data_IF_929289269367
#
_entry.id   IF_929289269367
#
_cell.length_a   1.000
_cell.length_b   1.000
_cell.length_c   1.000
_cell.angle_alpha   90.00
_cell.angle_beta   90.00
_cell.angle_gamma   90.00
#
_symmetry.space_group_name_H-M   'P 1'
#
loop_
_entity.id
_entity.type
_entity.pdbx_description
1 polymer ?
#
# COMPACT_ATOMS: atom_id res chain seq x y z
N UNK A 1 -5.49 17.80 7.43
CA UNK A 1 -4.68 17.95 6.70
C UNK A 1 -2.99 17.58 7.47
N UNK A 2 -3.33 17.63 8.86
CA UNK A 2 -1.89 17.22 9.52
C UNK A 2 -1.65 15.59 9.61
N UNK A 3 -2.29 14.19 9.32
CA UNK A 3 -2.06 13.27 9.17
C UNK A 3 -0.85 12.78 7.63
N UNK A 4 -1.63 13.96 6.85
CA UNK A 4 -0.36 13.52 5.68
C UNK A 4 1.28 14.24 5.63
N UNK A 5 1.16 15.57 6.06
CA UNK A 5 2.61 15.59 6.17
C UNK A 5 3.09 14.93 7.61
N UNK A 6 2.98 14.24 8.84
CA UNK A 6 3.32 13.48 9.46
C UNK A 6 3.69 12.18 8.92
N UNK A 7 2.52 11.69 7.72
CA UNK A 7 3.13 10.50 6.86
C UNK A 7 4.27 10.71 5.97
N UNK A 8 4.36 11.67 5.64
CA UNK A 8 5.32 12.31 4.21
C UNK A 8 6.84 12.32 5.40
N UNK A 9 7.05 12.62 6.55
CA UNK A 9 8.14 12.82 7.13
C UNK A 9 8.58 10.91 7.31
N UNK A 10 7.90 10.12 7.95
CA UNK A 10 7.83 8.69 8.04
C UNK A 10 8.13 8.28 7.38
N UNK A 11 8.04 8.33 5.90
CA UNK A 11 7.73 7.83 4.68
C UNK A 11 9.57 8.02 4.25
N UNK A 12 10.02 9.21 4.46
CA UNK A 12 11.47 9.28 4.66
C UNK A 12 12.70 8.47 5.71
N UNK A 13 11.56 7.79 6.32
CA UNK A 13 11.96 6.68 7.55
C UNK A 13 11.84 5.55 6.86
N UNK A 14 11.22 4.86 6.40
CA UNK A 14 10.99 3.63 5.24
C UNK A 14 9.67 3.24 6.19
N UNK A 15 8.96 4.41 7.15
CA UNK A 15 7.52 3.92 7.54
C UNK A 15 6.47 4.33 7.03
N UNK A 16 5.44 3.44 6.24
CA UNK A 16 4.81 4.05 5.43
C UNK A 16 3.12 3.42 5.84
N UNK A 17 2.14 4.60 5.85
CA UNK A 17 1.06 4.40 6.92
C UNK A 17 0.19 4.37 5.27
N UNK A 18 -0.75 2.88 5.75
CA UNK A 18 -1.72 2.84 4.01
C UNK A 18 -3.13 4.03 4.56
N UNK A 19 -3.25 3.97 3.28
CA UNK A 19 -4.41 4.97 3.03
C UNK A 19 -5.74 3.89 3.44
N UNK A 20 -6.06 4.07 4.46
CA UNK A 20 -7.35 2.50 5.04
C UNK A 20 -8.56 2.67 4.55
N UNK A 21 -8.86 3.53 3.83
CA UNK A 21 -10.09 3.79 3.19
C UNK A 21 -9.99 3.24 1.91
N UNK A 22 -8.80 3.04 1.11
CA UNK A 22 -8.27 2.31 -0.20
C UNK A 22 -7.77 1.11 0.06
N UNK A 23 -8.00 0.23 1.26
CA UNK A 23 -7.49 -1.07 1.18
C UNK A 23 -8.80 -1.82 0.42
N UNK A 24 -7.40 -2.74 -0.28
CA UNK A 24 -8.75 -3.76 -1.23
C UNK A 24 -7.44 -5.50 -1.13
N UNK A 25 -8.02 -6.15 -1.05
CA UNK A 25 -7.17 -7.63 -1.04
C UNK A 25 -6.86 -8.32 -2.54
N UNK A 26 -6.07 -8.69 -2.95
CA UNK A 26 -6.00 -8.59 -4.21
C UNK A 26 -5.64 -10.10 -4.68
N UNK A 27 -6.48 -10.62 -4.15
CA UNK A 27 -6.61 -12.30 -3.86
C UNK A 27 -5.29 -13.29 -3.00
N UNK A 28 -3.82 -12.61 -3.04
CA UNK A 28 -2.79 -12.87 -2.15
C UNK A 28 -2.60 -12.00 -0.99
N UNK A 29 -2.86 -10.63 -0.67
CA UNK A 29 -2.28 -9.85 -0.08
C UNK A 29 -2.96 -8.84 0.17
N UNK A 30 -3.33 -7.88 1.25
CA UNK A 30 -4.12 -6.67 1.45
C UNK A 30 -3.04 -5.87 0.47
N UNK A 31 -3.89 -4.66 -0.33
CA UNK A 31 -2.90 -3.79 -1.00
C UNK A 31 -3.09 -2.13 -0.36
N UNK A 32 -2.58 -1.42 -0.84
CA UNK A 32 -2.92 0.24 -0.32
C UNK A 32 -2.08 0.87 -0.97
N UNK A 33 -2.28 2.18 -0.74
CA UNK A 33 -1.40 3.59 -1.46
C UNK A 33 -0.79 4.04 -0.09
N UNK A 34 0.33 4.40 -0.23
CA UNK A 34 0.70 5.15 1.19
C UNK A 34 0.19 6.60 1.00
N UNK A 35 0.05 6.79 2.61
CA UNK A 35 -1.40 8.40 2.88
C UNK A 35 -0.31 9.33 2.58
N UNK A 36 0.93 9.56 2.69
CA UNK A 36 2.00 10.57 2.74
C UNK A 36 2.30 10.43 0.87
N UNK A 37 3.54 9.31 0.70
CA UNK A 37 3.63 9.89 -0.49
C UNK A 37 3.29 8.75 -1.61
N UNK A 38 1.93 8.23 -2.08
CA UNK A 38 1.45 7.38 -2.69
C UNK A 38 1.99 6.37 -2.78
N UNK A 39 3.05 5.80 -2.69
CA UNK A 39 3.70 4.64 -3.17
C UNK A 39 2.24 3.39 -2.92
N UNK A 40 2.57 2.55 -3.77
CA UNK A 40 1.83 0.74 -3.56
C UNK A 40 2.30 0.18 -2.24
N UNK A 41 1.23 -0.26 -1.73
CA UNK A 41 1.93 -0.49 -0.46
C UNK A 41 0.97 -2.04 -0.50
N UNK A 42 1.78 -3.56 0.14
CA UNK A 42 1.51 -4.66 0.14
C UNK A 42 1.59 -5.03 2.23
N UNK A 43 0.84 -5.96 2.60
CA UNK A 43 0.74 -6.26 3.71
C UNK A 43 1.23 -7.91 4.27
N UNK A 44 2.30 -7.70 4.65
CA UNK A 44 2.61 -9.28 5.01
C UNK A 44 1.72 -10.17 5.86
N UNK A 45 1.83 -11.19 5.95
CA UNK A 45 1.58 -11.98 6.91
C UNK A 45 1.42 -11.58 8.19
N UNK A 46 2.23 -11.03 8.80
CA UNK A 46 2.79 -10.59 10.58
C UNK A 46 1.32 -9.13 9.93
N UNK A 47 0.98 -9.05 9.39
CA UNK A 47 0.22 -7.54 9.44
C UNK A 47 0.54 -6.43 9.12
N UNK A 48 2.25 -5.82 8.88
CA UNK A 48 3.18 -5.02 8.85
C UNK A 48 2.60 -4.43 7.05
N UNK A 49 3.08 -3.46 7.26
CA UNK A 49 2.92 -2.88 5.21
C UNK A 49 4.23 -2.46 4.95
N UNK A 50 4.39 -2.97 3.27
CA UNK A 50 5.64 -2.42 3.03
C UNK A 50 5.32 -2.57 1.76
N UNK A 51 6.35 -1.29 0.97
CA UNK A 51 6.92 -1.21 -0.24
C UNK A 51 6.38 -1.98 -1.11
N UNK A 52 5.30 -2.26 -2.46
CA UNK A 52 4.89 -3.57 -2.95
C UNK A 52 6.26 -2.99 -4.28
N UNK A 53 6.98 -3.99 -4.09
CA UNK A 53 8.14 -4.14 -5.18
C UNK A 53 7.86 -4.91 -6.39
N UNK A 54 7.09 -4.94 -7.62
CA UNK A 54 6.99 -5.70 -9.00
C UNK A 54 7.82 -6.92 -9.33
N UNK A 55 9.17 -6.55 -9.03
CA UNK A 55 10.17 -7.70 -8.72
C UNK A 55 9.80 -8.76 -8.18
N UNK A 56 9.81 -8.38 -6.91
CA UNK A 56 9.79 -9.70 -5.74
C UNK A 56 8.23 -9.68 -5.57
N UNK A 57 7.22 -8.96 -5.50
CA UNK A 57 6.01 -9.12 -5.27
C UNK A 57 4.65 -9.14 -6.59
N UNK A 58 5.55 -9.42 -7.90
CA UNK A 58 4.41 -9.32 -8.97
C UNK A 58 4.27 -10.52 -9.01
N UNK A 59 3.04 -11.15 -9.33
CA UNK A 59 1.83 -12.40 -9.29
C UNK A 59 1.28 -12.43 -10.71
N UNK A 60 0.84 -13.65 -11.23
CA UNK A 60 -0.24 -13.44 -12.45
C UNK A 60 -1.52 -13.89 -11.52
N UNK A 61 -1.12 -14.02 -10.65
CA UNK A 61 -2.67 -14.59 -10.14
C UNK A 61 -3.26 -13.27 -8.66
N UNK A 62 -2.41 -11.95 -9.10
CA UNK A 62 -2.97 -10.72 -7.85
C UNK A 62 -4.08 -10.04 -9.14
N UNK A 63 -4.95 -9.60 -8.43
CA UNK A 63 -6.21 -9.39 -8.71
C UNK A 63 -5.76 -7.76 -8.82
N UNK A 64 -6.57 -6.96 -9.77
CA UNK A 64 -6.25 -5.48 -10.20
C UNK A 64 -7.56 -4.62 -8.84
N UNK A 65 -6.76 -3.44 -8.57
CA UNK A 65 -8.27 -2.54 -7.47
C UNK A 65 -9.77 -2.90 -8.05
N UNK A 66 -10.06 -3.12 -7.20
CA UNK A 66 -11.87 -3.47 -7.78
C UNK A 66 -12.67 -2.02 -8.53
N UNK A 67 -12.10 -1.01 -7.95
CA UNK A 67 -12.67 0.29 -8.79
C UNK A 67 -11.27 0.33 -9.14
N UNK A 68 -10.81 -0.38 -10.47
CA UNK A 68 -9.95 -0.02 -11.68
C UNK A 68 -10.59 1.57 -12.74
N UNK A 69 -11.98 1.53 -12.92
CA UNK A 69 -12.99 2.03 -13.71
C UNK A 69 -13.35 3.65 -12.93
N UNK A 70 -12.50 4.22 -13.18
CA UNK A 70 -13.29 5.81 -12.49
C UNK A 70 -12.06 7.11 -13.38
#
# INVERSE_FOLDING_TARGET
MIRRIVALFSCALGKHTPRKRSIWHDNIDARSRCLGCGAPLRRDMHGRWHRFNSRRDGNIHRQPHPHFDR
#
